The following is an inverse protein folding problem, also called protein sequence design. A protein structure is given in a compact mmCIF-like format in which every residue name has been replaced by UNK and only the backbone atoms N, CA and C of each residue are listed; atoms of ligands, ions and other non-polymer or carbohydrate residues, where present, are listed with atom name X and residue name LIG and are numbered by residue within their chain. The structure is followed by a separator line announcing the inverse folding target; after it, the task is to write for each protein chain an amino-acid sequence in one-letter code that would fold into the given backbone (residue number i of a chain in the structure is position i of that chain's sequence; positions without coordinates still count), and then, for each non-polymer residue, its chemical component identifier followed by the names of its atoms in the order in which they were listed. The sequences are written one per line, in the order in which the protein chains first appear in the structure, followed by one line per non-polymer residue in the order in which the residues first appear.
data_IF_669424415956
#
_entry.id   IF_669424415956
#
_cell.length_a   1.000
_cell.length_b   1.000
_cell.length_c   1.000
_cell.angle_alpha   90.00
_cell.angle_beta   90.00
_cell.angle_gamma   90.00
#
_symmetry.space_group_name_H-M   'P 1'
#
loop_
_entity.id
_entity.type
_entity.pdbx_description
1 polymer ?
#
# COMPACT_ATOMS: atom_id res chain seq x y z
N UNK A 1 -4.70 12.26 11.32
CA UNK A 1 -3.63 11.66 10.84
C UNK A 1 -2.24 12.63 10.57
N UNK A 2 -1.37 12.49 10.84
CA UNK A 2 -0.03 12.90 10.00
C UNK A 2 0.37 11.90 8.96
N UNK A 3 -0.27 12.05 8.30
CA UNK A 3 0.25 11.13 6.78
C UNK A 3 1.22 11.48 5.55
N UNK A 4 1.11 10.85 4.12
CA UNK A 4 1.74 11.03 3.42
C UNK A 4 1.13 12.01 2.53
N UNK A 5 1.83 12.96 1.87
CA UNK A 5 1.13 14.39 1.25
C UNK A 5 0.35 13.91 -0.03
N UNK A 6 0.00 14.80 -0.49
CA UNK A 6 -1.20 14.39 -1.28
C UNK A 6 -0.73 14.00 -2.73
N UNK A 7 0.40 14.56 -3.18
CA UNK A 7 0.90 13.63 -4.63
C UNK A 7 2.18 12.90 -4.62
N UNK A 8 1.96 12.28 -2.96
CA UNK A 8 2.89 11.03 -3.19
C UNK A 8 2.15 9.71 -3.51
N UNK A 9 3.55 9.02 -4.54
CA UNK A 9 3.16 7.78 -5.58
C UNK A 9 2.93 6.44 -4.05
N UNK A 10 2.50 5.69 -4.26
CA UNK A 10 1.72 4.42 -3.34
C UNK A 10 2.18 3.31 -4.04
N UNK A 11 2.84 2.43 -3.34
CA UNK A 11 3.27 1.17 -4.13
C UNK A 11 2.79 -0.04 -3.35
N UNK A 12 2.40 -0.98 -3.58
CA UNK A 12 1.83 -2.43 -2.91
C UNK A 12 2.66 -3.48 -3.62
N UNK A 13 3.55 -3.66 -3.05
CA UNK A 13 4.43 -5.23 -3.41
C UNK A 13 3.24 -6.38 -3.56
N UNK A 14 3.32 -6.98 -4.37
CA UNK A 14 1.74 -7.99 -4.59
C UNK A 14 2.29 -8.86 -3.94
N UNK A 15 3.76 -9.45 -3.41
CA UNK A 15 3.86 -11.05 -3.20
C UNK A 15 3.45 -10.73 -1.20
N UNK A 16 3.75 -12.43 -1.09
CA UNK A 16 3.90 -12.17 0.56
C UNK A 16 5.12 -12.11 0.97
N UNK A 17 5.09 -10.62 1.95
CA UNK A 17 6.18 -10.38 3.05
C UNK A 17 5.84 -10.89 4.17
N UNK A 18 7.30 -11.31 4.84
CA UNK A 18 7.17 -11.57 6.73
C UNK A 18 7.05 -10.42 7.34
N UNK A 19 6.11 -9.89 7.74
CA UNK A 19 5.73 -8.83 8.41
C UNK A 19 6.08 -8.69 9.79
N UNK A 20 6.91 -9.68 10.04
CA UNK A 20 7.55 -9.56 11.91
C UNK A 20 8.82 -8.40 11.41
N UNK A 21 8.86 -7.91 10.15
CA UNK A 21 10.04 -7.14 9.99
C UNK A 21 9.78 -5.99 10.19
N UNK A 22 10.09 -4.92 10.95
CA UNK A 22 10.46 -3.32 11.09
C UNK A 22 10.71 -2.76 10.36
N UNK A 23 11.19 -0.94 11.01
CA UNK A 23 11.70 -0.27 9.66
C UNK A 23 12.97 -0.65 8.99
N UNK A 24 14.24 -1.29 9.44
CA UNK A 24 15.30 -1.97 8.65
C UNK A 24 14.83 -2.91 7.95
N UNK A 25 14.05 -3.61 8.38
CA UNK A 25 13.80 -4.86 7.34
C UNK A 25 12.88 -4.85 6.13
N UNK A 26 12.04 -3.73 6.49
CA UNK A 26 10.96 -2.83 5.37
C UNK A 26 11.70 -2.03 4.98
N UNK A 27 12.53 -1.48 4.63
CA UNK A 27 13.28 -0.50 4.12
C UNK A 27 14.35 -1.40 2.74
N UNK A 28 14.94 -2.59 3.70
CA UNK A 28 15.91 -3.13 3.02
C UNK A 28 15.09 -4.10 1.88
N UNK A 29 14.05 -4.05 2.04
CA UNK A 29 12.79 -4.94 0.98
C UNK A 29 12.43 -3.74 0.02
N UNK A 30 12.07 -2.84 0.34
CA UNK A 30 12.00 -1.61 -1.00
C UNK A 30 13.47 -1.17 -1.53
N UNK A 31 14.51 -1.33 -1.23
CA UNK A 31 15.59 -1.10 -1.81
C UNK A 31 16.11 -2.48 -2.50
N UNK A 32 15.62 -3.84 -1.94
CA UNK A 32 16.15 -4.83 -3.05
C UNK A 32 15.46 -5.53 -3.83
N UNK A 33 14.07 -5.33 -3.49
CA UNK A 33 12.71 -6.30 -3.52
C UNK A 33 12.23 -5.00 -5.08
N UNK A 34 11.94 -3.92 -4.39
CA UNK A 34 11.22 -2.97 -5.06
C UNK A 34 12.20 -2.02 -5.69
N UNK A 35 13.33 -2.12 -5.71
CA UNK A 35 14.62 -1.12 -6.43
C UNK A 35 14.25 0.28 -6.40
N UNK A 36 13.13 0.47 -5.35
CA UNK A 36 13.06 1.88 -5.06
C UNK A 36 14.11 2.50 -4.02
N UNK A 37 13.92 3.83 -3.64
CA UNK A 37 14.53 4.20 -2.28
C UNK A 37 13.31 4.62 -1.17
N UNK A 38 13.76 3.68 0.49
CA UNK A 38 12.52 4.23 1.11
C UNK A 38 12.56 5.41 1.56
N UNK A 39 13.91 6.37 1.20
CA UNK A 39 14.04 7.39 1.78
C UNK A 39 13.08 8.98 0.50
N UNK A 40 12.36 8.00 -0.25
CA UNK A 40 11.88 8.57 -1.11
C UNK A 40 11.13 10.06 -0.97
N UNK A 41 10.17 9.25 0.28
CA UNK A 41 8.70 10.07 0.36
C UNK A 41 7.72 9.25 -0.13
N UNK A 42 8.18 7.98 -0.73
CA UNK A 42 6.50 7.61 -1.47
C UNK A 42 6.60 6.32 -0.30
N UNK A 43 5.47 6.12 -0.55
CA UNK A 43 4.33 4.75 0.70
C UNK A 43 4.57 3.68 0.08
N UNK A 44 5.24 2.70 0.15
CA UNK A 44 5.48 0.99 0.19
C UNK A 44 4.32 0.49 1.44
N UNK A 45 3.89 -0.20 0.03
CA UNK A 45 2.69 -1.31 1.39
C UNK A 45 3.20 -2.79 0.86
N UNK A 46 3.12 -3.03 2.83
CA UNK A 46 3.03 -5.15 2.21
C UNK A 46 2.28 -5.73 3.08
N UNK A 47 2.18 -6.69 2.83
CA UNK A 47 1.07 -8.05 3.07
C UNK A 47 1.37 -9.32 3.63
N UNK A 48 0.84 -9.39 5.21
CA UNK A 48 0.96 -10.66 5.72
C UNK A 48 0.60 -11.78 4.68
N UNK A 49 0.98 -13.35 4.62
CA UNK A 49 0.97 -14.09 4.49
C UNK A 49 -1.01 -14.60 4.58
N UNK A 50 -1.59 -14.65 5.76
CA UNK A 50 -2.46 -14.39 6.01
C UNK A 50 -3.94 -13.56 4.97
N UNK A 51 -3.27 -12.48 4.55
CA UNK A 51 -4.27 -11.65 3.65
C UNK A 51 -4.90 -10.46 4.58
N UNK A 52 -4.90 -10.91 5.57
CA UNK A 52 -5.17 -9.68 7.06
C UNK A 52 -4.60 -8.86 7.45
N UNK A 53 -3.64 -8.84 7.48
CA UNK A 53 -2.11 -7.95 8.04
C UNK A 53 -1.74 -6.59 6.94
N UNK A 54 -1.64 -5.66 6.99
CA UNK A 54 -1.32 -4.44 6.09
C UNK A 54 0.02 -3.72 7.64
N UNK A 55 1.18 -3.28 6.43
CA UNK A 55 1.90 -2.27 7.00
C UNK A 55 2.39 -1.59 6.00
N UNK A 56 2.48 -0.11 6.39
CA UNK A 56 2.87 0.59 5.37
C UNK A 56 3.98 1.39 5.80
N UNK A 57 5.09 1.55 5.04
CA UNK A 57 6.36 2.37 5.48
C UNK A 57 6.28 3.76 4.50
N UNK A 58 7.13 5.05 4.90
CA UNK A 58 7.47 6.01 4.15
C UNK A 58 7.93 6.95 5.35
N UNK A 59 8.99 7.68 4.19
CA UNK A 59 9.94 8.94 4.83
C UNK A 59 9.34 9.85 5.01
N UNK A 60 8.91 10.71 6.18
CA UNK A 60 8.01 12.03 6.49
C UNK A 60 8.89 13.18 6.22
N UNK A 61 10.57 13.17 5.94
CA UNK A 61 10.92 14.25 5.79
C UNK A 61 12.22 14.07 6.99
N UNK A 62 11.90 13.55 7.86
CA UNK A 62 13.17 13.22 8.85
C UNK A 62 13.08 12.18 10.15
N UNK A 63 11.93 11.65 9.35
CA UNK A 63 11.96 9.96 10.00
C UNK A 63 11.01 8.79 9.29
N UNK A 64 11.05 7.64 9.34
CA UNK A 64 10.54 6.43 8.68
C UNK A 64 9.39 6.38 9.24
N UNK A 65 8.25 6.36 8.96
CA UNK A 65 6.85 6.24 9.77
C UNK A 65 6.50 4.75 9.15
N UNK A 66 5.56 3.86 10.58
CA UNK A 66 5.24 2.55 10.15
C UNK A 66 3.90 2.45 10.56
N UNK A 67 3.18 2.25 9.62
CA UNK A 67 2.31 2.16 9.71
C UNK A 67 1.65 0.45 9.58
N UNK A 68 0.48 -0.23 10.65
CA UNK A 68 0.50 -1.59 10.91
C UNK A 68 -1.07 -1.28 10.94
N UNK A 69 -1.93 -2.22 10.29
CA UNK A 69 -3.43 -2.63 10.87
C UNK A 69 -3.58 -4.15 10.35
N UNK A 70 -4.32 -4.74 11.52
CA UNK A 70 -5.09 -6.05 11.35
C UNK A 70 -6.53 -6.03 11.00
N UNK A 71 -7.08 -6.21 10.06
CA UNK A 71 -8.53 -6.54 10.18
C UNK A 71 -9.11 -7.56 11.11
N UNK A 72 -9.88 -7.53 12.54
CA UNK A 72 -10.10 -8.28 12.72
C UNK A 72 -11.11 -9.71 12.26
N UNK A 73 -12.42 -9.39 11.13
CA UNK A 73 -12.74 -9.92 9.95
C UNK A 73 -12.43 -9.71 8.43
N UNK A 74 -12.57 -10.61 8.22
CA UNK A 74 -12.15 -10.61 6.33
C UNK A 74 -10.47 -10.80 6.38
N UNK A 75 -10.14 -9.91 5.06
CA UNK A 75 -9.43 -9.97 4.48
C UNK A 75 -9.20 -8.63 3.71
N UNK A 76 -7.66 -8.03 3.65
CA UNK A 76 -7.93 -7.11 2.29
C UNK A 76 -7.61 -7.66 1.06
N UNK A 77 -8.10 -6.85 0.05
CA UNK A 77 -7.87 -7.13 -1.24
C UNK A 77 -6.67 -6.40 -1.77
N UNK A 78 -6.14 -7.39 -2.63
CA UNK A 78 -4.46 -7.66 -2.42
C UNK A 78 -4.74 -7.81 -4.01
N UNK A 79 -2.90 -7.52 -4.88
CA UNK A 79 -2.80 -7.77 -6.03
C UNK A 79 -2.28 -9.07 -6.36
N UNK A 80 -2.68 -9.84 -7.95
CA UNK A 80 -2.21 -10.94 -7.89
C UNK A 80 -0.22 -10.80 -7.89
N UNK A 81 0.24 -11.92 -6.96
CA UNK A 81 1.60 -11.80 -6.98
C UNK A 81 2.56 -11.59 -8.03
N UNK A 82 2.16 -12.28 -9.09
CA UNK A 82 2.68 -12.30 -10.23
C UNK A 82 2.95 -10.78 -11.28
N UNK A 83 2.21 -10.03 -10.59
CA UNK A 83 1.91 -8.62 -10.89
C UNK A 83 3.37 -7.75 -10.62
N UNK A 84 3.99 -7.79 -9.30
CA UNK A 84 5.11 -7.56 -8.45
C UNK A 84 5.18 -6.14 -7.71
N UNK A 85 5.12 -5.10 -8.24
CA UNK A 85 5.00 -3.95 -7.87
C UNK A 85 3.36 -3.34 -8.51
N UNK A 86 2.73 -2.95 -7.79
CA UNK A 86 1.64 -2.17 -8.24
C UNK A 86 1.63 -0.80 -7.55
N UNK A 87 0.97 0.49 -8.39
CA UNK A 87 0.61 1.27 -8.39
C UNK A 87 -0.75 2.31 -8.07
N UNK A 88 -0.69 2.48 -6.49
CA UNK A 88 -2.37 2.76 -6.22
C UNK A 88 -2.78 4.15 -6.17
N UNK A 89 -3.62 4.83 -6.04
CA UNK A 89 -4.03 6.66 -5.87
C UNK A 89 -4.25 6.52 -4.25
N UNK A 90 -4.01 7.49 -4.21
CA UNK A 90 -5.31 7.61 -2.77
C UNK A 90 -6.25 7.06 -2.44
N UNK A 91 -7.23 7.25 -2.78
CA UNK A 91 -8.44 6.85 -3.37
C UNK A 91 -8.18 5.26 -3.05
N UNK A 92 -7.40 4.22 -3.83
CA UNK A 92 -7.47 3.08 -3.63
C UNK A 92 -6.70 2.65 -2.32
N UNK A 93 -5.94 3.46 -1.89
CA UNK A 93 -5.00 3.20 -0.99
C UNK A 93 -6.33 3.18 0.72
N UNK A 94 -6.98 4.56 0.56
CA UNK A 94 -8.29 4.65 1.57
C UNK A 94 -9.42 3.38 1.29
N UNK A 95 -9.43 2.95 0.30
CA UNK A 95 -10.28 1.22 0.17
C UNK A 95 -9.81 0.22 0.53
N UNK A 96 -8.37 0.23 0.15
CA UNK A 96 -7.36 -1.18 0.86
C UNK A 96 -7.48 -1.07 2.67
N UNK A 97 -7.26 -0.03 2.38
CA UNK A 97 -7.48 0.18 4.32
C UNK A 97 -8.56 0.03 4.83
N UNK A 98 -9.74 -0.14 4.08
CA UNK A 98 -10.90 -0.38 4.68
C UNK A 98 -11.43 -1.55 4.36
N UNK A 99 -11.18 -2.64 3.50
CA UNK A 99 -11.22 -4.04 3.08
C UNK A 99 -12.01 -3.96 2.14
N UNK A 100 -12.12 -2.72 1.43
CA UNK A 100 -13.09 -2.80 -0.02
C UNK A 100 -12.05 -2.81 -0.84
N UNK A 101 -12.84 -3.06 -1.98
CA UNK A 101 -12.26 -3.82 -3.30
C UNK A 101 -11.28 -2.63 -3.88
N UNK A 102 -10.62 -2.22 -3.97
CA UNK A 102 -9.91 -1.19 -5.16
C UNK A 102 -9.46 -1.68 -6.52
N UNK A 103 -9.82 -2.57 -6.70
CA UNK A 103 -9.15 -2.55 -8.06
C UNK A 103 -10.03 -2.72 -9.24
N UNK A 104 -11.49 -2.50 -8.90
CA UNK A 104 -12.36 -2.14 -9.89
C UNK A 104 -13.38 -0.78 -9.20
N UNK A 105 -12.50 0.01 -9.27
CA UNK A 105 -12.96 1.80 -8.32
C UNK A 105 -14.21 2.02 -9.67
N UNK A 106 -15.65 1.66 -9.64
CA UNK A 106 -16.74 2.53 -10.28
C UNK A 106 -17.19 3.99 -9.92
N UNK A 107 -16.75 4.99 -11.13
CA UNK A 107 -17.59 5.91 -10.81
C UNK A 107 -18.93 6.01 -10.90
N UNK A 108 -20.01 6.60 -9.99
CA UNK A 108 -21.22 6.92 -10.12
C UNK A 108 -21.82 7.53 -11.46
N UNK A 109 -20.69 8.56 -11.66
CA UNK A 109 -21.29 9.08 -13.11
C UNK A 109 -20.07 9.97 -13.80
N UNK A 110 -19.86 9.45 -15.15
CA UNK A 110 -19.14 9.64 -15.89
C UNK A 110 -19.56 10.25 -17.19
N UNK A 111 -19.22 11.29 -17.24
CA UNK A 111 -19.12 12.28 -18.00
C UNK A 111 -19.00 11.78 -19.83
N UNK A 112 -18.44 10.43 -19.88
CA UNK A 112 -18.34 9.86 -21.00
C UNK A 112 -19.74 8.77 -21.47
N UNK A 113 -20.41 8.43 -20.19
CA UNK A 113 -21.63 8.07 -20.76
C UNK A 113 -23.05 9.21 -20.21
N UNK A 114 -22.59 9.67 -20.13
CA UNK A 114 -24.08 10.52 -19.36
C UNK A 114 -24.66 11.57 -20.80
N UNK A 115 -25.76 10.87 -21.28
CA UNK A 115 -26.78 11.52 -22.39
C UNK A 115 -27.78 12.66 -22.15
#
# INVERSE_FOLDING_TARGET
MIGPSANTQIWIAAGVTDLRRGFTGLSALVQSKLEKSPMSGQVFIFRGRRGDLVKLIWFDGDGLCLFCKRLERGKFVWPQASEGVVSLTRAQLSMLLEGIDWRRPQRTWDPQLAV
#
